data_IF_668913238338
#
_entry.id   IF_668913238338
#
_cell.length_a   1.000
_cell.length_b   1.000
_cell.length_c   1.000
_cell.angle_alpha   90.00
_cell.angle_beta   90.00
_cell.angle_gamma   90.00
#
_symmetry.space_group_name_H-M   'P 1'
#
loop_
_entity.id
_entity.type
_entity.pdbx_description
1 polymer ?
#
# COMPACT_ATOMS: atom_id res chain seq x y z
N UNK A 1 -16.85 10.05 -17.57
CA UNK A 1 -16.09 10.46 -16.97
C UNK A 1 -16.30 11.74 -16.39
N UNK A 2 -16.15 11.81 -15.00
CA UNK A 2 -16.26 13.39 -14.03
C UNK A 2 -14.96 14.12 -14.24
N UNK A 3 -15.19 15.50 -14.61
CA UNK A 3 -14.13 15.87 -13.53
C UNK A 3 -13.86 16.39 -12.09
N UNK A 4 -12.77 15.32 -12.24
CA UNK A 4 -12.39 15.37 -10.75
C UNK A 4 -11.69 16.24 -9.98
N UNK A 5 -11.22 17.91 -10.74
CA UNK A 5 -11.18 18.84 -10.35
C UNK A 5 -11.88 19.74 -10.08
N UNK A 6 -13.19 19.60 -10.19
CA UNK A 6 -14.28 20.26 -9.96
C UNK A 6 -14.96 19.95 -8.57
N UNK A 7 -15.05 20.48 -7.46
CA UNK A 7 -15.64 20.37 -5.90
C UNK A 7 -17.15 19.59 -6.48
N UNK A 8 -17.85 20.41 -7.37
CA UNK A 8 -19.33 20.01 -7.59
C UNK A 8 -19.04 18.24 -8.06
N UNK A 9 -18.11 17.45 -8.49
CA UNK A 9 -17.57 16.20 -8.50
C UNK A 9 -17.22 15.38 -8.07
N UNK A 10 -16.45 16.14 -6.34
CA UNK A 10 -15.85 15.28 -5.70
C UNK A 10 -17.07 14.28 -5.09
N UNK A 11 -16.13 12.79 -5.08
CA UNK A 11 -16.81 11.81 -4.62
C UNK A 11 -17.43 12.35 -2.70
N UNK A 12 -18.62 11.59 -2.19
CA UNK A 12 -18.70 11.66 -0.97
C UNK A 12 -18.09 10.83 0.20
N UNK A 13 -17.42 10.08 -0.49
CA UNK A 13 -17.31 8.58 0.65
C UNK A 13 -15.73 8.96 0.62
N UNK A 14 -14.86 8.48 1.05
CA UNK A 14 -13.70 8.10 1.41
C UNK A 14 -13.31 7.13 0.38
N UNK A 15 -11.78 7.60 0.00
CA UNK A 15 -11.61 6.67 -1.45
C UNK A 15 -10.73 5.20 -0.87
N UNK A 16 -10.97 4.07 -1.60
CA UNK A 16 -10.83 3.36 -0.94
C UNK A 16 -8.67 2.72 -1.73
N UNK A 17 -8.60 3.56 -2.58
CA UNK A 17 -6.85 3.27 -3.26
C UNK A 17 -6.99 4.78 -3.96
N UNK A 18 -5.80 4.75 -3.43
CA UNK A 18 -4.10 6.15 -4.22
C UNK A 18 -3.56 5.91 -4.60
N UNK A 19 -3.50 6.22 -5.74
CA UNK A 19 -2.06 5.99 -6.61
C UNK A 19 -1.03 6.98 -6.15
N UNK A 20 0.53 6.90 -5.91
CA UNK A 20 1.47 8.00 -5.07
C UNK A 20 1.71 9.23 -6.20
N UNK A 21 1.46 10.23 -6.04
CA UNK A 21 1.56 11.29 -6.39
C UNK A 21 0.55 11.55 -7.15
N UNK A 22 -0.67 10.89 -7.15
CA UNK A 22 -2.19 11.64 -7.49
C UNK A 22 -2.72 12.49 -6.45
N UNK A 23 -3.15 13.79 -7.26
CA UNK A 23 -4.07 14.48 -6.45
C UNK A 23 -5.60 13.59 -5.64
N UNK A 24 -5.88 13.65 -4.37
CA UNK A 24 -7.32 13.08 -3.93
C UNK A 24 -8.05 14.35 -3.59
N UNK A 25 -9.11 14.15 -3.94
CA UNK A 25 -10.27 15.15 -3.66
C UNK A 25 -11.56 14.16 -3.58
N UNK A 26 -12.47 14.57 -2.18
CA UNK A 26 -13.64 13.84 -1.39
C UNK A 26 -13.73 15.04 -0.96
N UNK A 27 -15.46 14.73 -0.12
CA UNK A 27 -16.15 15.92 0.69
C UNK A 27 -17.26 14.85 1.17
N UNK A 28 -17.34 15.49 2.62
CA UNK A 28 -18.32 15.37 3.77
C UNK A 28 -19.57 15.98 3.59
N UNK A 29 -20.39 15.61 3.28
CA UNK A 29 -21.67 16.72 3.09
C UNK A 29 -23.03 16.27 4.39
N UNK A 30 -22.37 14.64 4.94
CA UNK A 30 -23.34 13.79 5.90
C UNK A 30 -23.68 14.29 6.77
N UNK A 31 -22.19 14.50 7.53
CA UNK A 31 -21.95 14.98 8.46
C UNK A 31 -22.68 16.25 9.38
N UNK A 32 -22.76 17.62 8.15
CA UNK A 32 -22.92 18.62 8.33
C UNK A 32 -24.43 19.00 9.39
N UNK A 33 -24.99 17.99 9.46
CA UNK A 33 -26.52 18.28 10.31
C UNK A 33 -26.40 18.06 11.61
N UNK A 34 -25.20 17.05 11.93
CA UNK A 34 -24.78 16.94 13.30
C UNK A 34 -23.70 18.04 14.05
N UNK A 35 -22.85 18.40 13.13
CA UNK A 35 -21.45 18.81 13.37
C UNK A 35 -21.53 20.07 12.40
N UNK A 36 -22.12 20.90 11.99
CA UNK A 36 -21.70 22.27 11.87
C UNK A 36 -20.38 22.67 11.80
N UNK A 37 -19.55 22.91 10.42
CA UNK A 37 -18.35 23.62 10.32
C UNK A 37 -17.98 24.66 10.25
N UNK A 38 -18.97 25.47 11.11
CA UNK A 38 -18.16 26.45 12.26
C UNK A 38 -17.82 26.44 13.31
N UNK A 39 -18.56 25.50 13.36
CA UNK A 39 -18.03 25.16 15.24
C UNK A 39 -17.25 23.81 15.55
N UNK A 40 -17.31 23.12 14.64
CA UNK A 40 -16.22 21.81 14.95
C UNK A 40 -15.64 21.88 13.03
N UNK A 41 -14.76 20.64 13.68
CA UNK A 41 -13.12 20.68 12.56
C UNK A 41 -12.94 18.93 12.26
N UNK A 42 -13.24 18.83 11.17
CA UNK A 42 -13.20 17.38 11.06
C UNK A 42 -11.39 17.12 10.17
N UNK A 43 -11.26 16.00 11.10
CA UNK A 43 -9.94 15.72 10.53
C UNK A 43 -9.84 14.07 10.78
N UNK A 44 -8.95 13.97 9.68
CA UNK A 44 -8.32 12.51 9.04
C UNK A 44 -6.97 12.06 9.50
N UNK A 45 -6.82 10.45 10.12
CA UNK A 45 -5.37 9.80 10.84
C UNK A 45 -5.23 8.92 9.99
N UNK A 46 -4.31 8.39 9.32
CA UNK A 46 -3.91 7.37 8.94
C UNK A 46 -2.61 6.63 8.86
N UNK A 47 -2.53 5.28 8.94
CA UNK A 47 -1.59 4.75 9.80
C UNK A 47 -0.87 3.50 8.52
N UNK A 48 0.21 3.18 8.17
CA UNK A 48 0.64 2.44 7.02
C UNK A 48 0.42 0.91 7.59
N UNK A 49 -0.28 -0.35 7.56
CA UNK A 49 0.17 -1.63 8.43
C UNK A 49 1.35 -2.04 8.18
N UNK A 50 1.72 -2.48 9.67
CA UNK A 50 3.18 -3.07 9.82
C UNK A 50 4.42 -2.27 9.79
N UNK A 51 3.74 -0.82 10.04
CA UNK A 51 5.50 -0.07 9.91
C UNK A 51 4.46 1.18 10.93
N UNK A 52 5.06 1.51 12.11
CA UNK A 52 4.16 2.83 13.24
C UNK A 52 4.90 3.78 12.80
N UNK A 53 5.47 4.29 11.73
CA UNK A 53 5.67 5.23 11.65
C UNK A 53 5.72 6.11 10.64
N UNK A 54 4.29 5.58 9.98
CA UNK A 54 4.28 6.03 8.39
C UNK A 54 2.96 6.71 9.04
N UNK A 55 2.74 7.98 9.38
CA UNK A 55 1.52 8.56 9.68
C UNK A 55 1.04 9.31 8.99
N UNK A 56 -0.25 9.59 8.11
CA UNK A 56 -0.66 10.68 7.76
C UNK A 56 -1.55 11.54 8.30
N UNK A 57 -1.73 12.85 8.14
CA UNK A 57 -2.80 13.55 8.60
C UNK A 57 -3.27 14.67 7.97
N UNK A 58 -4.69 14.76 7.74
CA UNK A 58 -5.42 15.48 7.06
C UNK A 58 -6.55 16.45 7.73
N UNK A 59 -6.34 17.76 7.39
CA UNK A 59 -7.67 18.57 8.35
C UNK A 59 -8.13 18.86 6.82
N UNK A 60 -9.78 18.72 7.06
CA UNK A 60 -11.11 19.19 6.07
C UNK A 60 -10.89 20.20 6.37
N UNK A 61 -11.21 21.05 5.09
CA UNK A 61 -11.69 22.66 4.73
C UNK A 61 -12.86 22.85 5.16
N UNK A 62 -13.73 23.56 5.62
CA UNK A 62 -14.88 23.58 5.61
C UNK A 62 -15.31 24.74 4.16
N UNK A 63 -16.37 24.51 3.67
CA UNK A 63 -16.85 25.38 2.36
C UNK A 63 -18.23 24.75 1.89
N UNK A 64 -18.99 26.06 2.50
CA UNK A 64 -20.31 25.73 2.39
C UNK A 64 -21.41 25.12 3.84
N UNK A 65 -21.68 23.75 3.66
CA UNK A 65 -22.13 22.83 4.23
C UNK A 65 -21.39 21.61 4.07
N UNK A 66 -19.97 21.74 3.36
CA UNK A 66 -19.63 20.69 2.93
C UNK A 66 -18.13 20.37 3.61
N UNK A 67 -17.43 19.75 4.14
CA UNK A 67 -16.04 19.42 4.53
C UNK A 67 -15.38 18.85 3.14
N UNK A 68 -14.73 19.65 2.86
CA UNK A 68 -14.05 19.25 1.88
C UNK A 68 -12.24 18.57 2.57
N UNK A 69 -11.90 17.62 1.28
CA UNK A 69 -10.54 17.02 1.85
C UNK A 69 -9.95 16.92 0.68
N UNK A 70 -8.94 17.53 0.38
CA UNK A 70 -7.86 17.92 -0.71
C UNK A 70 -6.84 17.85 -0.90
N UNK A 71 -5.82 16.87 -0.93
CA UNK A 71 -4.47 16.74 -0.77
C UNK A 71 -3.90 16.68 -2.10
N UNK A 72 -3.14 17.50 -2.33
CA UNK A 72 -1.89 17.87 -3.31
C UNK A 72 -1.33 16.76 -3.88
N UNK A 73 -0.89 16.37 -5.05
CA UNK A 73 -0.12 15.55 -5.41
C UNK A 73 1.31 15.41 -5.23
N UNK A 74 1.96 16.50 -4.52
CA UNK A 74 2.56 16.62 -3.87
C UNK A 74 2.91 16.43 -2.60
N UNK A 75 2.14 15.89 -1.98
CA UNK A 75 1.63 15.51 -0.65
C UNK A 75 1.61 13.80 -1.00
N UNK A 76 0.90 13.56 -1.72
CA UNK A 76 0.50 12.00 -2.05
C UNK A 76 2.03 11.41 -2.75
N UNK A 77 2.50 12.50 -3.71
CA UNK A 77 3.83 11.79 -3.74
C UNK A 77 4.98 11.24 -2.76
N UNK A 78 4.60 11.82 -1.53
CA UNK A 78 5.66 11.53 -0.09
C UNK A 78 5.02 9.98 0.46
N UNK A 79 3.89 9.41 0.09
CA UNK A 79 3.61 8.34 0.66
C UNK A 79 4.09 7.15 0.16
N UNK A 80 4.37 6.05 1.25
CA UNK A 80 4.77 4.53 0.90
C UNK A 80 3.42 3.65 0.56
N UNK A 81 4.03 3.37 -0.15
CA UNK A 81 2.93 1.62 -1.03
C UNK A 81 2.70 1.21 0.21
N UNK A 82 1.92 0.77 -0.32
CA UNK A 82 0.64 -0.56 1.15
C UNK A 82 -0.45 0.12 1.68
N UNK A 83 -1.00 -1.04 2.30
CA UNK A 83 -2.00 -0.95 3.19
C UNK A 83 -2.53 0.36 4.45
N UNK A 84 -3.14 0.81 4.55
CA UNK A 84 -3.45 2.03 5.73
C UNK A 84 -4.52 1.93 6.57
N UNK A 85 -4.62 1.91 8.05
CA UNK A 85 -5.74 2.39 8.81
C UNK A 85 -6.00 3.57 8.88
N UNK A 86 -7.49 3.61 8.38
CA UNK A 86 -7.87 5.14 8.83
C UNK A 86 -8.57 5.81 9.83
N UNK A 87 -8.96 6.65 10.07
CA UNK A 87 -9.99 6.85 11.38
C UNK A 87 -9.87 8.45 10.50
N UNK A 88 -11.49 8.32 10.86
CA UNK A 88 -11.97 9.93 10.58
C UNK A 88 -12.50 10.65 12.07
N UNK A 89 -12.37 12.06 12.43
CA UNK A 89 -12.58 12.24 13.81
C UNK A 89 -12.65 13.65 13.90
N UNK A 90 -13.95 14.24 14.32
CA UNK A 90 -14.73 15.26 14.55
C UNK A 90 -13.93 16.21 15.90
N UNK A 91 -13.80 17.25 15.87
CA UNK A 91 -13.08 18.17 17.24
C UNK A 91 -14.20 19.21 17.19
N UNK A 92 -14.79 19.26 18.23
CA UNK A 92 -15.43 20.67 18.44
C UNK A 92 -14.19 21.71 19.25
N UNK A 93 -14.52 22.96 18.30
CA UNK A 93 -13.31 24.28 18.23
C UNK A 93 -13.92 24.85 19.83
N UNK A 94 -14.73 24.80 20.76
CA UNK A 94 -14.70 25.32 21.55
C UNK A 94 -14.28 25.12 22.72
N UNK A 95 -13.69 23.95 22.82
CA UNK A 95 -13.02 23.01 23.93
C UNK A 95 -12.35 21.52 23.46
N UNK A 96 -11.79 21.52 22.46
CA UNK A 96 -11.23 20.63 21.40
C UNK A 96 -11.54 19.37 22.09
N UNK A 97 -13.00 19.03 22.30
CA UNK A 97 -13.61 17.83 22.76
C UNK A 97 -13.02 16.77 20.86
N UNK A 98 -12.92 15.59 21.54
CA UNK A 98 -12.72 14.91 19.90
C UNK A 98 -14.16 13.77 19.78
N UNK A 99 -14.56 13.27 19.07
CA UNK A 99 -15.63 12.23 18.97
C UNK A 99 -15.09 11.54 17.58
N UNK A 100 -14.78 10.42 17.95
CA UNK A 100 -14.75 9.33 16.22
C UNK A 100 -15.84 9.05 15.20
N UNK A 101 -15.90 9.68 14.31
CA UNK A 101 -16.86 9.58 13.13
C UNK A 101 -16.76 7.58 12.90
N UNK A 102 -15.58 7.34 11.80
CA UNK A 102 -15.73 6.20 11.43
C UNK A 102 -14.22 5.91 11.20
N UNK A 103 -13.75 4.48 10.91
CA UNK A 103 -12.52 3.83 10.57
C UNK A 103 -12.64 3.26 8.96
N UNK A 104 -11.67 2.98 8.58
CA UNK A 104 -11.63 2.07 7.58
C UNK A 104 -9.98 1.47 7.02
N UNK A 105 -9.81 1.37 5.60
CA UNK A 105 -8.79 0.83 5.04
C UNK A 105 -8.70 1.99 3.85
N UNK A 106 -7.22 2.41 3.12
CA UNK A 106 -7.24 2.32 1.58
C UNK A 106 -6.01 2.17 1.54
N UNK A 107 -5.52 1.68 0.17
CA UNK A 107 -4.33 0.87 -0.50
C UNK A 107 -3.91 1.91 -1.40
N UNK A 108 -2.90 2.16 -0.96
CA UNK A 108 -1.73 3.04 -1.41
C UNK A 108 -0.41 2.57 -2.69
N UNK A 109 -1.08 2.77 -3.74
CA UNK A 109 -0.06 2.29 -4.89
C UNK A 109 0.81 2.86 -5.50
N UNK A 110 1.99 2.13 -5.94
CA UNK A 110 2.99 2.62 -6.66
C UNK A 110 2.51 3.36 -8.29
N UNK A 111 2.62 4.53 -8.33
CA UNK A 111 2.62 5.61 -10.12
C UNK A 111 3.43 4.58 -10.69
N UNK A 112 2.75 3.93 -12.28
CA UNK A 112 3.42 3.11 -12.68
C UNK A 112 4.00 3.98 -14.07
N UNK A 113 4.00 5.24 -14.40
CA UNK A 113 5.05 6.11 -14.63
C UNK A 113 6.30 6.51 -14.12
N UNK A 114 6.54 6.63 -12.75
CA UNK A 114 7.44 7.32 -12.21
C UNK A 114 8.14 6.16 -11.18
N UNK A 115 7.67 4.58 -11.24
CA UNK A 115 7.92 3.79 -10.73
C UNK A 115 9.31 2.95 -11.70
N UNK A 116 10.15 3.09 -11.23
CA UNK A 116 11.53 2.31 -11.36
C UNK A 116 11.56 0.73 -11.48
N UNK A 117 10.76 0.67 -10.04
CA UNK A 117 10.28 -0.60 -9.81
C UNK A 117 8.59 -1.30 -10.66
N UNK A 118 9.40 -2.23 -11.70
CA UNK A 118 8.41 -2.65 -12.96
C UNK A 118 7.72 -3.46 -11.62
N UNK A 119 6.12 -3.29 -11.40
CA UNK A 119 4.99 -3.59 -10.88
C UNK A 119 4.85 -5.20 -11.24
N UNK A 120 6.06 -6.06 -11.87
CA UNK A 120 5.82 -7.47 -12.34
C UNK A 120 5.23 -8.29 -11.10
N UNK A 121 4.18 -8.75 -11.13
CA UNK A 121 3.10 -9.88 -10.52
C UNK A 121 3.87 -10.51 -10.11
N UNK A 122 4.82 -11.28 -11.11
CA UNK A 122 5.92 -12.06 -10.48
C UNK A 122 7.69 -12.07 -9.97
N UNK A 123 7.74 -10.46 -9.28
CA UNK A 123 9.03 -10.48 -9.27
C UNK A 123 9.53 -11.29 -8.05
N UNK A 124 8.39 -11.69 -6.96
CA UNK A 124 8.43 -12.65 -6.14
C UNK A 124 8.75 -13.87 -6.03
N UNK A 125 8.42 -13.92 -7.19
CA UNK A 125 8.68 -15.72 -8.00
C UNK A 125 10.57 -15.46 -8.31
N UNK A 126 11.09 -14.60 -9.21
CA UNK A 126 12.09 -14.26 -10.04
C UNK A 126 13.06 -14.20 -8.43
N UNK A 127 12.57 -13.39 -7.77
CA UNK A 127 13.34 -13.25 -6.10
C UNK A 127 14.21 -14.68 -5.67
N UNK A 128 12.11 -15.64 -5.68
CA UNK A 128 12.82 -16.96 -4.89
C UNK A 128 13.42 -17.53 -5.63
N UNK A 129 13.75 -17.66 -7.47
CA UNK A 129 14.23 -18.39 -8.43
C UNK A 129 15.55 -17.89 -8.10
N UNK A 130 15.90 -16.69 -8.28
CA UNK A 130 17.32 -15.81 -7.90
C UNK A 130 18.19 -16.57 -6.63
N UNK A 131 17.25 -16.46 -5.17
CA UNK A 131 17.79 -17.21 -4.25
C UNK A 131 17.93 -18.55 -4.47
N UNK A 132 17.62 -19.48 -4.92
CA UNK A 132 17.68 -20.98 -5.18
C UNK A 132 18.92 -21.09 -5.99
N UNK A 133 18.79 -20.18 -7.11
CA UNK A 133 19.96 -20.43 -8.00
C UNK A 133 21.30 -20.45 -7.13
N UNK A 134 21.64 -19.08 -6.01
CA UNK A 134 22.18 -18.98 -5.50
C UNK A 134 22.77 -19.94 -4.25
N UNK A 135 21.79 -20.60 -3.51
CA UNK A 135 21.95 -21.45 -2.83
C UNK A 135 22.09 -22.98 -3.55
N UNK A 136 22.09 -23.30 -4.67
CA UNK A 136 21.82 -24.58 -5.34
C UNK A 136 23.68 -24.24 -5.72
N UNK A 137 23.92 -23.05 -6.24
CA UNK A 137 25.69 -22.81 -6.59
C UNK A 137 26.45 -22.93 -5.37
N UNK A 138 26.00 -22.53 -4.09
CA UNK A 138 26.94 -22.42 -3.16
C UNK A 138 27.12 -23.77 -2.30
N UNK A 139 25.72 -24.59 -2.38
CA UNK A 139 26.16 -26.44 -1.93
C UNK A 139 26.62 -26.94 -3.07
N UNK A 140 26.47 -26.95 -4.49
CA UNK A 140 27.40 -27.20 -5.68
C UNK A 140 28.76 -27.10 -5.68
N UNK A 141 29.35 -26.05 -5.29
CA UNK A 141 30.76 -25.57 -5.24
C UNK A 141 31.51 -26.19 -3.92
N UNK A 142 31.44 -26.64 -2.87
CA UNK A 142 31.64 -27.40 -1.96
C UNK A 142 31.71 -28.57 -1.43
N UNK A 143 33.36 -28.92 -1.70
CA UNK A 143 34.00 -30.21 -1.60
C UNK A 143 33.42 -31.62 -0.08
N UNK A 144 32.89 -30.42 0.84
CA UNK A 144 32.06 -31.05 2.19
C UNK A 144 30.66 -31.99 1.94
N UNK A 145 30.56 -33.08 1.99
CA UNK A 145 29.30 -33.69 2.09
C UNK A 145 28.24 -32.71 2.78
N UNK A 146 28.51 -32.03 4.12
CA UNK A 146 27.37 -31.20 4.87
C UNK A 146 27.90 -29.66 4.92
N UNK A 147 26.66 -28.85 4.92
CA UNK A 147 27.10 -27.32 5.07
C UNK A 147 25.92 -26.61 6.41
N UNK A 148 26.69 -26.18 7.33
CA UNK A 148 25.66 -25.61 8.56
C UNK A 148 25.64 -23.83 8.04
N UNK A 149 24.45 -23.76 7.66
CA UNK A 149 23.87 -21.78 7.91
C UNK A 149 23.43 -21.59 8.73
N UNK A 150 23.49 -20.79 9.91
CA UNK A 150 22.77 -20.44 10.70
C UNK A 150 21.96 -21.32 11.87
N UNK A 151 22.52 -22.30 11.71
CA UNK A 151 22.43 -23.82 12.98
C UNK A 151 21.65 -24.55 12.24
N UNK A 152 21.56 -24.89 10.82
CA UNK A 152 20.80 -25.59 9.50
C UNK A 152 22.28 -26.13 9.40
N UNK A 153 22.17 -27.65 9.44
CA UNK A 153 22.67 -28.68 8.29
C UNK A 153 22.08 -28.85 7.47
N UNK A 154 22.79 -28.21 5.96
CA UNK A 154 22.26 -28.79 4.65
C UNK A 154 23.24 -29.76 4.09
N UNK A 155 22.75 -31.12 3.53
CA UNK A 155 23.50 -32.17 2.79
C UNK A 155 23.37 -32.23 1.52
N UNK A 156 24.11 -33.14 0.54
CA UNK A 156 23.62 -33.19 -0.64
C UNK A 156 22.37 -33.80 -1.01
N UNK A 157 21.55 -34.58 -0.28
CA UNK A 157 20.08 -35.01 -0.54
C UNK A 157 19.20 -33.79 -0.61
N UNK A 158 19.49 -32.08 -0.07
CA UNK A 158 19.12 -30.92 -0.04
C UNK A 158 19.34 -30.52 -1.42
N UNK A 159 20.21 -30.95 -2.16
CA UNK A 159 20.88 -30.05 -3.45
C UNK A 159 19.39 -30.82 -4.42
N UNK A 160 18.91 -31.86 -4.25
CA UNK A 160 17.92 -32.45 -5.45
C UNK A 160 16.11 -31.42 -4.93
N UNK A 161 15.98 -31.46 -3.79
CA UNK A 161 15.04 -30.83 -3.28
C UNK A 161 15.00 -29.49 -3.78
N UNK A 162 16.42 -28.36 -3.74
CA UNK A 162 16.45 -26.96 -4.34
C UNK A 162 16.13 -26.76 -5.49
N UNK A 163 17.14 -28.18 -6.35
CA UNK A 163 16.71 -27.93 -8.00
C UNK A 163 15.09 -28.15 -8.11
N UNK A 164 14.77 -29.59 -7.90
CA UNK A 164 13.08 -29.29 -7.82
C UNK A 164 11.93 -28.23 -7.54
N UNK A 165 12.92 -27.75 -6.08
CA UNK A 165 11.94 -26.37 -6.27
C UNK A 165 11.81 -24.93 -7.08
N UNK A 166 13.84 -25.25 -7.32
CA UNK A 166 14.10 -24.46 -8.48
C UNK A 166 12.68 -24.67 -9.68
N UNK A 167 13.02 -25.70 -10.76
CA UNK A 167 12.10 -26.15 -11.60
C UNK A 167 10.46 -26.22 -11.37
N UNK A 168 9.98 -26.33 -10.34
CA UNK A 168 8.68 -25.44 -9.92
C UNK A 168 8.65 -24.21 -10.27
N UNK A 169 9.31 -23.29 -9.58
CA UNK A 169 9.16 -21.70 -9.66
C UNK A 169 9.33 -21.40 -11.17
N UNK A 170 10.27 -22.00 -11.90
CA UNK A 170 10.06 -21.84 -12.90
C UNK A 170 9.09 -21.75 -14.00
N UNK A 171 8.30 -23.27 -13.59
CA UNK A 171 7.36 -23.49 -14.41
C UNK A 171 6.42 -22.86 -13.89
N UNK A 172 6.23 -22.26 -12.58
CA UNK A 172 5.22 -21.32 -11.78
C UNK A 172 4.97 -19.75 -13.02
N UNK A 173 6.47 -19.41 -13.26
CA UNK A 173 6.96 -18.07 -13.78
C UNK A 173 6.21 -18.21 -15.18
N UNK A 174 6.66 -19.43 -16.47
CA UNK A 174 6.04 -19.22 -17.44
C UNK A 174 4.45 -19.71 -17.37
N UNK A 175 3.92 -20.18 -16.68
CA UNK A 175 2.51 -19.91 -16.84
C UNK A 175 1.93 -18.88 -16.58
N UNK A 176 2.31 -18.13 -15.69
CA UNK A 176 2.01 -16.45 -15.50
C UNK A 176 2.59 -15.38 -16.45
N UNK A 177 3.61 -15.67 -16.75
CA UNK A 177 3.75 -15.18 -18.23
C UNK A 177 3.23 -15.35 -19.45
N UNK A 178 2.60 -16.65 -19.69
CA UNK A 178 1.41 -16.88 -20.71
C UNK A 178 0.22 -16.45 -20.53
N UNK A 179 -0.13 -16.30 -19.03
CA UNK A 179 -1.85 -15.67 -19.18
C UNK A 179 -2.17 -14.54 -19.18
N UNK A 180 -0.39 -13.27 -19.09
CA UNK A 180 -0.34 -12.37 -19.56
C UNK A 180 -0.77 -11.73 -21.28
N UNK A 181 0.16 -12.89 -22.20
CA UNK A 181 -0.66 -12.70 -23.49
C UNK A 181 -1.55 -13.24 -23.85
N UNK A 182 -2.87 -13.28 -23.31
CA UNK A 182 -3.79 -14.62 -24.02
C UNK A 182 -5.09 -13.02 -23.84
#
# INVERSE_FOLDING_TARGET
MKNQFLTANYAVTEPTSIVVGDRVAFKRSDIHAAYPNTDYTLKYAARKEGDGLSEIEITAVASGVDYLIEIASAVTATWTTGTYQWQSYIIRNSDSQRVTLGTGLFKVFADKDSSTDSADPISHLRKRLSNLETAIETLSSKTSSSYSIAGRSMSFGDLTELEQMRDKTVAEISVRERGRFG
#
